data_IF_526284325610
#
_entry.id   IF_526284325610
#
_cell.length_a   1.000
_cell.length_b   1.000
_cell.length_c   1.000
_cell.angle_alpha   90.00
_cell.angle_beta   90.00
_cell.angle_gamma   90.00
#
_symmetry.space_group_name_H-M   'P 1'
#
loop_
_entity.id
_entity.type
_entity.pdbx_description
1 polymer ?
#
# COMPACT_ATOMS: atom_id res chain seq x y z
N UNK A 1 15.02 -27.76 -123.85
CA UNK A 1 14.06 -28.49 -125.09
C UNK A 1 13.88 -30.07 -124.15
N UNK A 2 12.70 -29.91 -124.39
CA UNK A 2 11.86 -31.49 -124.11
C UNK A 2 11.99 -32.20 -123.00
N UNK A 3 10.65 -32.43 -122.27
CA UNK A 3 9.62 -32.60 -122.58
C UNK A 3 8.62 -33.07 -121.55
N UNK A 4 7.49 -33.12 -121.26
CA UNK A 4 6.41 -33.93 -121.28
C UNK A 4 6.45 -34.47 -119.60
N UNK A 5 5.22 -33.38 -118.44
CA UNK A 5 3.88 -34.39 -118.50
C UNK A 5 3.67 -35.49 -118.56
N UNK A 6 3.19 -35.89 -117.05
CA UNK A 6 2.51 -37.06 -116.81
C UNK A 6 1.26 -36.67 -115.73
N UNK A 7 -0.10 -36.49 -116.23
CA UNK A 7 -1.44 -36.39 -115.64
C UNK A 7 -1.48 -37.86 -115.03
N UNK A 8 -1.75 -37.84 -114.28
CA UNK A 8 -2.63 -39.38 -113.40
C UNK A 8 -3.56 -39.12 -112.52
N UNK A 9 -4.74 -38.78 -113.33
CA UNK A 9 -6.17 -39.06 -112.88
C UNK A 9 -6.37 -40.49 -112.71
N UNK A 10 -7.19 -40.97 -111.18
CA UNK A 10 -8.07 -41.60 -111.26
C UNK A 10 -8.14 -42.08 -109.89
N UNK A 11 -9.45 -42.82 -109.45
CA UNK A 11 -10.05 -43.12 -108.30
C UNK A 11 -9.89 -42.56 -107.16
N UNK A 12 -10.95 -41.79 -106.78
CA UNK A 12 -11.29 -41.72 -105.33
C UNK A 12 -12.02 -42.95 -105.11
N UNK A 13 -11.81 -43.64 -103.65
CA UNK A 13 -13.24 -44.44 -103.45
C UNK A 13 -13.79 -43.62 -102.77
N UNK A 14 -15.64 -43.29 -102.79
CA UNK A 14 -16.36 -43.02 -102.39
C UNK A 14 -17.08 -43.72 -101.08
N UNK A 15 -15.75 -43.74 -100.41
CA UNK A 15 -16.47 -44.25 -98.73
C UNK A 15 -17.32 -43.70 -98.12
N UNK A 16 -18.48 -43.72 -98.09
CA UNK A 16 -20.08 -43.74 -96.83
C UNK A 16 -19.64 -43.56 -95.85
N UNK A 17 -19.61 -41.84 -95.61
CA UNK A 17 -19.30 -41.16 -94.77
C UNK A 17 -20.93 -41.84 -94.16
N UNK A 18 -20.90 -42.83 -93.03
CA UNK A 18 -21.81 -42.57 -92.46
C UNK A 18 -22.22 -40.96 -91.44
N UNK A 19 -23.72 -40.82 -91.79
CA UNK A 19 -23.80 -39.75 -91.39
C UNK A 19 -23.54 -39.55 -89.94
N UNK A 20 -22.30 -38.71 -89.34
CA UNK A 20 -21.97 -38.52 -87.86
C UNK A 20 -23.96 -38.48 -87.37
N UNK A 21 -24.00 -40.00 -86.11
CA UNK A 21 -25.32 -39.35 -84.93
C UNK A 21 -25.14 -38.06 -84.50
N UNK A 22 -26.16 -37.10 -84.29
CA UNK A 22 -25.70 -35.84 -84.07
C UNK A 22 -25.67 -35.87 -82.46
N UNK A 23 -26.45 -36.74 -82.23
CA UNK A 23 -26.16 -37.35 -80.57
C UNK A 23 -25.08 -37.49 -79.90
N UNK A 24 -24.36 -38.29 -80.88
CA UNK A 24 -22.90 -38.94 -79.85
C UNK A 24 -22.35 -37.80 -80.27
N UNK A 25 -22.56 -36.93 -81.25
CA UNK A 25 -21.44 -35.35 -81.48
C UNK A 25 -21.36 -34.92 -80.18
N UNK A 26 -23.07 -34.70 -79.54
CA UNK A 26 -22.96 -33.80 -78.69
C UNK A 26 -22.67 -34.30 -76.97
N UNK A 27 -22.83 -36.16 -77.10
CA UNK A 27 -21.78 -36.48 -76.31
C UNK A 27 -20.59 -36.66 -76.11
N UNK A 28 -19.71 -36.23 -77.28
CA UNK A 28 -18.25 -36.54 -77.58
C UNK A 28 -17.52 -34.87 -76.95
N UNK A 29 -18.72 -34.08 -77.38
CA UNK A 29 -18.25 -32.50 -77.12
C UNK A 29 -17.86 -32.22 -75.73
N UNK A 30 -19.26 -32.85 -74.94
CA UNK A 30 -19.18 -32.59 -73.51
C UNK A 30 -18.48 -33.46 -72.64
N UNK A 31 -18.01 -34.80 -73.45
CA UNK A 31 -16.74 -35.05 -72.57
C UNK A 31 -15.32 -34.58 -72.96
N UNK A 32 -14.93 -34.42 -74.48
CA UNK A 32 -14.16 -33.08 -74.71
C UNK A 32 -14.09 -31.79 -73.55
N UNK A 33 -14.91 -31.14 -73.62
CA UNK A 33 -15.05 -29.92 -72.71
C UNK A 33 -14.74 -30.53 -71.43
N UNK A 34 -15.24 -31.44 -71.00
CA UNK A 34 -15.00 -31.95 -69.56
C UNK A 34 -13.48 -32.03 -69.33
N UNK A 35 -12.81 -32.82 -70.24
CA UNK A 35 -11.69 -33.04 -69.97
C UNK A 35 -10.16 -32.01 -70.83
N UNK A 36 -10.57 -31.27 -71.28
CA UNK A 36 -10.43 -29.88 -71.84
C UNK A 36 -9.71 -28.62 -71.03
N UNK A 37 -10.73 -29.20 -69.53
CA UNK A 37 -10.82 -27.74 -68.60
C UNK A 37 -9.88 -28.65 -67.33
N UNK A 38 -8.63 -27.86 -67.01
CA UNK A 38 -7.42 -27.80 -66.45
C UNK A 38 -8.09 -28.19 -64.86
N UNK A 39 -9.41 -27.97 -64.60
CA UNK A 39 -9.75 -27.66 -62.81
C UNK A 39 -10.35 -28.96 -62.77
N UNK A 40 -10.39 -30.09 -63.87
CA UNK A 40 -11.43 -31.02 -64.04
C UNK A 40 -10.35 -32.38 -64.30
N UNK A 41 -8.83 -31.99 -64.04
CA UNK A 41 -7.67 -32.94 -64.80
C UNK A 41 -7.30 -34.06 -63.64
N UNK A 42 -8.05 -33.58 -61.87
CA UNK A 42 -7.86 -34.60 -60.86
C UNK A 42 -8.55 -34.64 -60.05
N UNK A 43 -10.32 -34.49 -60.78
CA UNK A 43 -11.33 -34.69 -60.40
C UNK A 43 -11.78 -35.83 -61.25
N UNK A 44 -12.74 -36.36 -60.36
CA UNK A 44 -13.59 -37.29 -61.19
C UNK A 44 -13.17 -38.44 -62.74
N UNK A 45 -12.26 -38.77 -62.21
CA UNK A 45 -11.31 -39.53 -63.36
C UNK A 45 -12.15 -40.66 -63.72
N UNK A 46 -12.81 -41.60 -62.43
CA UNK A 46 -13.59 -42.72 -62.46
C UNK A 46 -14.55 -42.41 -63.45
N UNK A 47 -15.40 -41.39 -63.00
CA UNK A 47 -16.63 -41.17 -63.76
C UNK A 47 -16.63 -40.60 -65.24
N UNK A 48 -15.29 -39.90 -65.54
CA UNK A 48 -15.16 -39.93 -67.04
C UNK A 48 -14.41 -40.69 -67.75
N UNK A 49 -13.82 -42.18 -67.48
CA UNK A 49 -13.60 -43.14 -67.84
C UNK A 49 -15.30 -43.74 -68.33
N UNK A 50 -15.88 -44.18 -67.00
CA UNK A 50 -16.82 -44.72 -67.53
C UNK A 50 -18.12 -44.32 -68.62
N UNK A 51 -18.23 -42.50 -68.43
CA UNK A 51 -18.90 -42.16 -69.46
C UNK A 51 -17.79 -42.31 -70.87
N UNK A 52 -16.93 -42.09 -70.99
CA UNK A 52 -16.21 -42.48 -71.93
C UNK A 52 -16.73 -44.40 -72.83
N UNK A 53 -16.56 -44.93 -72.07
CA UNK A 53 -16.84 -46.18 -72.21
C UNK A 53 -18.16 -46.57 -72.53
N UNK A 54 -19.39 -45.70 -71.79
CA UNK A 54 -20.40 -45.55 -72.39
C UNK A 54 -20.91 -45.04 -73.45
N UNK A 55 -20.18 -43.93 -73.70
CA UNK A 55 -20.42 -43.14 -75.09
C UNK A 55 -19.65 -44.21 -76.33
N UNK A 56 -18.40 -44.53 -75.99
CA UNK A 56 -18.03 -45.94 -77.15
C UNK A 56 -18.92 -47.07 -77.05
N UNK A 57 -19.75 -47.25 -76.30
CA UNK A 57 -20.66 -48.58 -76.29
C UNK A 57 -22.06 -47.97 -77.30
N UNK A 58 -22.37 -46.88 -77.18
CA UNK A 58 -23.64 -45.82 -77.76
C UNK A 58 -22.82 -46.00 -79.17
N UNK A 59 -21.61 -45.85 -79.69
CA UNK A 59 -21.27 -45.52 -81.13
C UNK A 59 -20.92 -47.06 -81.54
N UNK A 60 -21.27 -48.26 -80.71
CA UNK A 60 -21.45 -49.14 -81.57
C UNK A 60 -22.25 -50.34 -81.67
N UNK A 61 -23.24 -49.50 -80.86
CA UNK A 61 -24.56 -50.13 -80.55
C UNK A 61 -25.21 -50.67 -81.89
N UNK A 62 -25.94 -51.64 -81.66
CA UNK A 62 -27.03 -52.47 -82.81
C UNK A 62 -28.01 -51.39 -82.87
N UNK A 63 -28.95 -51.55 -83.98
CA UNK A 63 -30.42 -50.74 -84.27
C UNK A 63 -31.17 -51.10 -83.06
N UNK A 64 -31.05 -52.21 -82.39
CA UNK A 64 -32.08 -52.68 -81.59
C UNK A 64 -31.76 -52.64 -79.54
N UNK A 65 -30.68 -52.12 -79.59
CA UNK A 65 -30.12 -51.50 -78.66
C UNK A 65 -29.76 -49.97 -77.95
N UNK A 66 -30.09 -49.28 -79.39
CA UNK A 66 -29.37 -48.01 -79.49
C UNK A 66 -29.98 -47.40 -78.69
N UNK A 67 -31.19 -47.39 -78.11
CA UNK A 67 -32.07 -45.97 -77.64
C UNK A 67 -31.36 -46.44 -76.20
N UNK A 68 -31.20 -47.74 -75.70
CA UNK A 68 -30.93 -48.11 -74.24
C UNK A 68 -29.55 -47.53 -74.03
N UNK A 69 -28.34 -47.74 -74.89
CA UNK A 69 -26.67 -47.78 -75.09
C UNK A 69 -27.19 -45.74 -74.95
N UNK A 70 -27.66 -45.79 -75.42
CA UNK A 70 -27.69 -43.82 -75.77
C UNK A 70 -28.01 -43.09 -74.59
N UNK A 71 -29.53 -43.79 -74.05
CA UNK A 71 -29.73 -43.75 -72.61
C UNK A 71 -28.43 -43.54 -70.91
N UNK A 72 -28.12 -44.68 -71.32
CA UNK A 72 -27.07 -44.70 -70.46
C UNK A 72 -25.41 -43.99 -70.44
N UNK A 73 -25.40 -43.80 -71.94
CA UNK A 73 -24.00 -42.67 -72.01
C UNK A 73 -24.79 -41.52 -72.05
N UNK A 74 -26.18 -41.06 -72.05
CA UNK A 74 -26.25 -39.81 -71.89
C UNK A 74 -26.24 -39.53 -69.96
N UNK A 75 -26.42 -40.68 -69.28
CA UNK A 75 -26.49 -40.75 -67.61
C UNK A 75 -25.19 -40.54 -67.26
N UNK A 76 -23.96 -41.42 -68.16
CA UNK A 76 -23.06 -41.40 -67.52
C UNK A 76 -22.27 -40.02 -67.59
N UNK A 77 -22.34 -39.55 -68.89
CA UNK A 77 -21.82 -37.63 -69.13
C UNK A 77 -22.11 -36.88 -67.85
N UNK A 78 -23.68 -37.24 -67.67
CA UNK A 78 -24.06 -36.04 -66.69
C UNK A 78 -23.69 -36.49 -65.10
N UNK A 79 -23.60 -37.97 -64.73
CA UNK A 79 -22.82 -38.59 -63.95
C UNK A 79 -21.46 -37.91 -63.57
N UNK A 80 -20.79 -37.56 -64.46
CA UNK A 80 -19.54 -37.30 -64.57
C UNK A 80 -19.05 -35.91 -64.57
N UNK A 81 -19.63 -34.90 -64.92
CA UNK A 81 -19.91 -33.66 -64.90
C UNK A 81 -20.76 -32.92 -63.79
N UNK A 82 -21.48 -33.97 -63.17
CA UNK A 82 -21.99 -33.09 -61.75
C UNK A 82 -20.73 -34.05 -60.41
N UNK A 83 -20.03 -35.01 -60.54
CA UNK A 83 -19.33 -35.50 -59.83
C UNK A 83 -18.18 -34.59 -60.30
N UNK A 84 -17.22 -33.81 -61.33
CA UNK A 84 -16.30 -33.13 -61.31
C UNK A 84 -16.86 -31.77 -60.76
N UNK A 85 -18.32 -30.94 -60.97
CA UNK A 85 -18.30 -29.57 -60.37
C UNK A 85 -18.97 -30.07 -58.49
N UNK A 86 -19.13 -31.07 -58.22
CA UNK A 86 -19.56 -31.58 -56.61
C UNK A 86 -17.74 -31.59 -56.43
N UNK A 87 -16.66 -32.12 -56.30
CA UNK A 87 -15.22 -32.26 -56.00
C UNK A 87 -14.35 -31.11 -56.37
N UNK A 88 -14.89 -30.21 -57.26
CA UNK A 88 -14.23 -28.59 -57.17
C UNK A 88 -15.00 -28.18 -56.49
N UNK A 89 -16.23 -27.97 -56.20
CA UNK A 89 -16.91 -27.19 -55.03
C UNK A 89 -16.16 -27.86 -53.73
N UNK A 90 -15.83 -28.91 -53.40
CA UNK A 90 -15.61 -29.29 -52.15
C UNK A 90 -14.16 -29.33 -51.85
N UNK A 91 -13.21 -28.96 -52.77
CA UNK A 91 -12.00 -28.62 -53.16
C UNK A 91 -11.84 -27.11 -52.66
N UNK A 92 -12.76 -25.82 -53.25
CA UNK A 92 -12.91 -24.76 -52.63
C UNK A 92 -13.43 -24.91 -50.98
N UNK A 93 -14.44 -25.56 -50.89
CA UNK A 93 -14.77 -25.28 -49.17
C UNK A 93 -13.63 -25.98 -48.09
N UNK A 94 -12.64 -26.45 -49.07
CA UNK A 94 -11.06 -27.29 -48.30
C UNK A 94 -10.57 -26.22 -48.16
N UNK A 95 -10.22 -25.13 -48.90
CA UNK A 95 -9.32 -23.74 -49.24
C UNK A 95 -9.73 -22.99 -48.41
N UNK A 96 -11.16 -22.73 -48.35
CA UNK A 96 -11.68 -21.74 -47.16
C UNK A 96 -11.69 -21.87 -46.50
N UNK A 97 -11.93 -22.93 -45.93
CA UNK A 97 -11.42 -23.58 -44.53
C UNK A 97 -10.70 -23.38 -43.87
N UNK A 98 -9.45 -23.73 -44.61
CA UNK A 98 -8.25 -23.63 -44.17
C UNK A 98 -7.78 -22.00 -43.98
N UNK A 99 -8.22 -21.34 -45.14
CA UNK A 99 -7.49 -19.62 -45.07
C UNK A 99 -8.45 -18.86 -43.77
N UNK A 100 -9.89 -19.43 -43.89
CA UNK A 100 -10.57 -19.34 -42.06
C UNK A 100 -9.81 -19.56 -41.00
N UNK A 101 -9.08 -20.65 -40.84
CA UNK A 101 -8.48 -21.10 -39.72
C UNK A 101 -7.31 -20.49 -39.57
N UNK A 102 -6.20 -20.22 -40.47
CA UNK A 102 -4.96 -19.74 -40.60
C UNK A 102 -5.50 -17.74 -40.01
N UNK A 103 -6.70 -17.16 -40.79
CA UNK A 103 -7.03 -15.89 -40.42
C UNK A 103 -7.75 -15.83 -39.04
N UNK A 104 -8.11 -16.97 -38.65
CA UNK A 104 -8.75 -17.26 -37.20
C UNK A 104 -7.51 -17.42 -35.78
N UNK A 105 -6.44 -18.02 -36.64
CA UNK A 105 -5.10 -18.21 -35.49
C UNK A 105 -4.55 -16.62 -35.54
N UNK A 106 -4.48 -16.23 -36.86
CA UNK A 106 -3.63 -14.48 -36.60
C UNK A 106 -4.40 -13.87 -36.00
N UNK A 107 -6.16 -13.61 -35.95
CA UNK A 107 -6.54 -13.09 -35.09
C UNK A 107 -6.53 -13.50 -33.58
N UNK A 108 -6.91 -14.51 -33.46
CA UNK A 108 -6.41 -14.86 -31.84
C UNK A 108 -4.65 -14.16 -31.42
N UNK A 109 -3.66 -14.57 -32.21
CA UNK A 109 -2.21 -14.22 -31.87
C UNK A 109 -2.36 -12.85 -32.18
N UNK A 110 -2.70 -11.46 -32.46
CA UNK A 110 -3.30 -10.53 -32.74
C UNK A 110 -3.87 -10.11 -31.02
N UNK A 111 -4.95 -10.13 -30.85
CA UNK A 111 -5.68 -10.34 -29.68
C UNK A 111 -4.86 -10.98 -28.58
N UNK A 112 -4.09 -11.87 -28.16
CA UNK A 112 -3.24 -12.11 -27.44
C UNK A 112 -1.94 -11.33 -27.17
N UNK A 113 -1.51 -10.60 -28.51
CA UNK A 113 -0.52 -9.90 -28.32
C UNK A 113 -0.61 -8.60 -27.56
N UNK A 114 -1.89 -8.19 -28.13
CA UNK A 114 -2.51 -6.85 -27.33
C UNK A 114 -2.81 -6.85 -26.45
N UNK A 115 -3.47 -8.21 -25.41
CA UNK A 115 -3.81 -8.45 -24.38
C UNK A 115 -2.39 -8.73 -23.14
N UNK A 116 -0.91 -8.86 -23.63
CA UNK A 116 -0.46 -8.72 -23.10
C UNK A 116 0.40 -7.38 -22.69
N UNK A 117 0.51 -6.63 -24.29
CA UNK A 117 0.99 -5.51 -23.79
C UNK A 117 0.17 -4.57 -22.90
N UNK A 118 -1.18 -4.46 -22.40
CA UNK A 118 -2.08 -4.01 -21.68
C UNK A 118 -1.92 -4.67 -20.06
N UNK A 119 -1.74 -6.26 -20.17
CA UNK A 119 -1.13 -6.37 -18.91
C UNK A 119 0.33 -6.43 -18.35
N UNK A 120 1.35 -6.05 -19.42
CA UNK A 120 2.07 -5.07 -19.17
C UNK A 120 2.22 -3.72 -18.70
N UNK A 121 1.74 -2.94 -19.13
CA UNK A 121 1.44 -1.67 -18.86
C UNK A 121 0.61 -1.28 -17.68
N UNK A 122 -0.42 -2.36 -17.31
CA UNK A 122 -0.98 -2.29 -15.84
C UNK A 122 0.27 -2.98 -14.90
N UNK A 123 0.78 -4.04 -15.11
CA UNK A 123 1.63 -4.11 -14.26
C UNK A 123 2.88 -3.00 -13.89
N UNK A 124 3.54 -2.25 -14.99
CA UNK A 124 4.62 -1.67 -15.19
C UNK A 124 3.52 -0.20 -14.39
N UNK A 125 2.40 0.12 -14.21
CA UNK A 125 1.34 1.08 -13.60
C UNK A 125 1.25 1.11 -12.01
N UNK A 126 1.44 -0.46 -11.80
CA UNK A 126 0.99 -0.98 -10.56
C UNK A 126 2.39 -0.92 -9.84
N UNK A 127 3.56 -1.08 -10.53
CA UNK A 127 5.02 -0.64 -10.10
C UNK A 127 5.57 0.77 -9.43
N UNK A 128 4.87 1.47 -10.53
CA UNK A 128 5.26 3.15 -10.39
C UNK A 128 4.24 3.26 -8.88
N UNK A 129 3.11 3.09 -9.08
CA UNK A 129 2.40 3.45 -8.09
C UNK A 129 2.78 3.07 -6.52
N UNK A 130 3.70 1.34 -6.46
CA UNK A 130 3.97 1.02 -5.53
C UNK A 130 5.01 1.73 -4.87
N UNK A 131 6.08 1.82 -5.93
CA UNK A 131 7.55 3.07 -6.04
C UNK A 131 6.91 4.30 -5.35
N UNK A 132 5.80 4.66 -5.55
CA UNK A 132 5.75 6.19 -5.23
C UNK A 132 4.97 6.36 -4.20
N UNK A 133 4.50 5.32 -3.57
CA UNK A 133 3.66 4.92 -1.85
C UNK A 133 4.41 4.39 -1.13
N UNK A 134 5.84 3.96 -1.62
CA UNK A 134 6.64 4.06 -0.83
C UNK A 134 7.43 4.60 -0.20
N UNK A 135 8.00 5.80 -1.97
CA UNK A 135 8.76 6.42 -1.65
C UNK A 135 7.77 7.90 -0.53
N UNK A 136 6.48 8.07 -0.66
CA UNK A 136 5.71 8.76 0.30
C UNK A 136 5.65 8.40 1.59
N UNK A 137 5.86 6.86 1.81
CA UNK A 137 6.25 6.41 3.83
C UNK A 137 7.27 6.89 3.94
N UNK A 138 8.40 6.64 3.07
CA UNK A 138 10.42 7.23 3.36
C UNK A 138 10.52 9.27 4.09
N UNK A 139 9.41 9.28 3.50
CA UNK A 139 9.51 10.93 3.20
C UNK A 139 8.81 11.36 4.65
N UNK A 140 7.83 10.52 4.97
CA UNK A 140 6.45 10.60 5.89
C UNK A 140 7.61 10.23 7.17
N UNK A 141 8.22 9.56 6.71
CA UNK A 141 9.20 8.48 8.20
C UNK A 141 10.08 9.77 8.27
N UNK A 142 11.13 10.78 7.25
CA UNK A 142 11.78 11.36 7.42
C UNK A 142 11.47 12.18 7.81
N UNK A 143 10.09 13.18 8.16
CA UNK A 143 9.78 13.71 8.50
C UNK A 143 9.35 14.18 9.99
N UNK A 144 8.63 12.64 9.97
CA UNK A 144 8.59 12.27 11.55
C UNK A 144 9.86 12.56 12.27
N UNK A 145 11.20 11.77 12.07
CA UNK A 145 12.03 11.64 12.25
C UNK A 145 12.99 12.78 12.71
N UNK A 146 12.56 14.29 11.64
CA UNK A 146 13.22 15.23 11.83
C UNK A 146 12.47 16.48 12.88
N UNK A 147 10.77 16.17 12.86
CA UNK A 147 10.30 16.12 14.07
C UNK A 147 10.58 15.94 15.34
N UNK A 148 10.56 14.75 15.54
CA UNK A 148 11.13 14.01 16.70
C UNK A 148 12.39 14.73 17.43
N UNK A 149 13.65 14.63 16.40
CA UNK A 149 14.86 15.57 16.36
C UNK A 149 14.61 16.90 17.22
N UNK A 150 14.01 17.65 16.50
CA UNK A 150 13.79 18.73 17.13
C UNK A 150 12.97 18.97 18.24
N UNK A 151 11.82 18.05 19.03
CA UNK A 151 11.41 18.33 19.82
C UNK A 151 12.33 17.69 21.12
N UNK A 152 13.39 16.80 20.46
CA UNK A 152 14.44 16.36 22.01
C UNK A 152 15.05 17.63 21.66
N UNK A 153 15.66 18.20 20.44
CA UNK A 153 16.66 19.22 21.09
C UNK A 153 15.71 20.46 21.65
N UNK A 154 14.59 20.48 21.59
CA UNK A 154 13.78 22.09 22.70
C UNK A 154 13.92 21.03 23.87
N UNK A 155 13.45 19.99 23.90
CA UNK A 155 13.20 19.80 25.49
C UNK A 155 14.75 19.69 26.03
N UNK A 156 15.95 19.37 25.42
CA UNK A 156 17.06 19.24 26.21
C UNK A 156 17.31 20.80 26.31
N UNK A 157 17.09 22.10 25.41
CA UNK A 157 17.66 23.37 25.95
C UNK A 157 16.41 23.84 27.18
N UNK A 158 15.36 23.35 27.28
CA UNK A 158 14.21 24.10 28.15
C UNK A 158 14.48 23.21 29.70
N UNK A 159 14.98 21.84 29.21
CA UNK A 159 16.05 21.06 30.83
C UNK A 159 17.10 21.98 30.75
N UNK A 160 18.14 22.28 30.00
CA UNK A 160 18.98 22.74 30.42
C UNK A 160 18.41 24.48 31.12
N UNK A 161 17.65 25.12 30.32
CA UNK A 161 17.01 26.34 31.21
C UNK A 161 16.58 26.02 32.58
N UNK A 162 15.81 25.21 32.69
CA UNK A 162 15.44 25.14 34.11
C UNK A 162 16.07 24.44 35.33
N UNK A 163 17.30 23.88 34.76
CA UNK A 163 18.48 23.62 35.76
C UNK A 163 19.48 25.37 36.05
N UNK A 164 19.46 25.80 34.79
CA UNK A 164 20.44 27.14 35.12
C UNK A 164 19.20 28.17 36.58
N UNK A 165 17.82 28.42 36.15
CA UNK A 165 17.15 28.60 37.11
C UNK A 165 16.97 28.14 38.54
N UNK A 166 17.03 27.04 38.41
CA UNK A 166 16.84 26.29 39.70
C UNK A 166 18.24 26.66 40.36
N UNK A 167 19.45 26.64 39.59
CA UNK A 167 20.74 26.89 40.48
C UNK A 167 20.99 28.16 40.82
N UNK A 168 19.96 29.46 40.04
CA UNK A 168 20.08 30.83 40.48
C UNK A 168 19.59 31.12 41.53
N UNK A 169 18.22 30.53 41.57
CA UNK A 169 17.38 30.47 42.78
C UNK A 169 17.84 30.04 44.26
N UNK A 170 18.57 28.39 43.89
CA UNK A 170 19.74 28.07 44.82
C UNK A 170 20.45 29.04 45.59
N UNK A 171 21.05 29.60 44.57
CA UNK A 171 22.40 30.76 44.57
C UNK A 171 21.52 31.82 45.56
N UNK A 172 21.09 32.28 45.06
CA UNK A 172 19.74 33.52 45.52
C UNK A 172 19.80 33.21 46.81
N UNK A 173 18.90 32.23 47.40
CA UNK A 173 18.49 31.85 48.71
C UNK A 173 19.60 31.63 49.56
N UNK A 174 20.86 30.66 49.18
CA UNK A 174 22.05 30.70 49.90
C UNK A 174 22.67 32.12 50.49
N UNK A 175 22.59 33.18 49.22
CA UNK A 175 23.04 34.39 49.83
C UNK A 175 21.90 35.48 50.68
N UNK A 176 20.72 35.02 50.61
CA UNK A 176 19.53 35.61 51.26
C UNK A 176 20.20 35.41 53.07
N UNK A 177 20.06 33.43 53.28
CA UNK A 177 20.56 33.32 54.49
C UNK A 177 21.75 33.88 54.78
N UNK A 178 22.86 33.62 54.13
CA UNK A 178 24.17 34.50 54.88
C UNK A 178 24.04 36.16 54.66
N UNK A 179 23.30 36.59 54.04
CA UNK A 179 22.64 38.26 54.87
C UNK A 179 22.13 38.40 55.91
N UNK A 180 20.82 37.54 55.78
CA UNK A 180 20.01 37.28 57.32
C UNK A 180 20.99 37.00 58.59
N UNK A 181 21.93 35.95 58.64
CA UNK A 181 22.71 35.47 59.70
C UNK A 181 23.68 36.82 59.91
N UNK A 182 24.07 37.54 59.13
CA UNK A 182 25.11 38.80 59.26
C UNK A 182 24.21 39.90 59.89
N UNK A 183 23.21 40.15 59.36
CA UNK A 183 22.21 41.11 60.07
C UNK A 183 21.41 41.04 61.48
N UNK A 184 21.26 39.56 61.47
CA UNK A 184 20.32 39.06 63.05
C UNK A 184 21.41 38.62 63.95
N UNK A 185 22.79 38.63 64.12
CA UNK A 185 23.87 38.07 64.74
C UNK A 185 23.69 37.03 65.15
N UNK A 186 22.76 36.34 65.24
CA UNK A 186 21.73 34.88 65.79
C UNK A 186 21.76 33.95 64.74
N UNK A 187 21.62 32.87 65.07
CA UNK A 187 21.68 31.71 64.00
C UNK A 187 20.39 31.12 63.77
N UNK A 188 20.11 30.93 62.66
CA UNK A 188 18.46 30.35 61.97
C UNK A 188 18.82 29.03 62.15
N UNK A 189 17.34 28.00 62.58
CA UNK A 189 17.21 27.39 62.44
C UNK A 189 17.91 26.31 61.24
N UNK A 190 17.88 25.10 61.25
CA UNK A 190 18.16 24.17 60.09
C UNK A 190 16.77 24.27 58.75
N UNK A 191 17.35 24.59 57.66
CA UNK A 191 16.63 24.78 56.58
C UNK A 191 16.84 23.69 55.60
N UNK A 192 15.55 23.17 54.94
CA UNK A 192 15.74 22.47 53.63
C UNK A 192 14.61 23.35 52.75
N UNK A 193 14.98 22.71 51.11
CA UNK A 193 14.50 23.22 50.52
C UNK A 193 13.46 21.93 49.86
N UNK A 194 12.54 21.90 49.79
CA UNK A 194 11.28 20.77 49.56
C UNK A 194 10.06 21.02 48.17
N UNK A 195 9.69 20.52 47.66
CA UNK A 195 8.48 21.05 47.06
C UNK A 195 7.33 21.79 47.37
N UNK A 196 7.33 21.84 48.84
CA UNK A 196 6.23 22.71 49.86
C UNK A 196 6.77 23.60 49.65
N UNK A 197 8.08 24.08 49.50
CA UNK A 197 8.85 25.36 49.77
C UNK A 197 9.59 25.40 50.91
N UNK A 198 10.50 26.31 51.70
CA UNK A 198 11.47 26.38 52.69
C UNK A 198 10.99 25.88 53.82
N UNK A 199 11.46 24.76 54.47
CA UNK A 199 10.80 24.10 55.41
C UNK A 199 12.67 24.42 56.26
N UNK A 200 11.86 24.80 57.66
CA UNK A 200 12.81 25.16 59.08
C UNK A 200 12.56 24.19 60.07
N UNK A 201 13.89 23.31 60.25
CA UNK A 201 12.90 22.23 61.39
C UNK A 201 13.75 22.68 62.48
N UNK A 202 13.32 22.54 63.92
CA UNK A 202 13.07 22.62 65.52
C UNK A 202 13.63 21.24 66.10
N UNK A 203 14.73 21.43 66.80
CA UNK A 203 15.14 20.26 67.05
C UNK A 203 14.31 19.25 68.22
N UNK A 204 13.96 18.50 68.65
CA UNK A 204 13.36 17.41 70.00
C UNK A 204 13.89 18.62 71.26
N UNK A 205 14.64 19.20 71.21
CA UNK A 205 15.31 19.90 72.25
C UNK A 205 14.36 21.50 72.30
N UNK A 206 13.48 21.63 71.26
CA UNK A 206 13.11 22.89 71.47
C UNK A 206 11.73 23.20 72.57
N UNK A 207 11.44 21.78 72.75
CA UNK A 207 9.78 22.01 73.61
C UNK A 207 10.39 20.84 74.58
N UNK A 208 10.45 21.74 75.83
CA UNK A 208 10.67 20.57 77.26
C UNK A 208 9.59 19.36 77.13
N UNK A 209 9.93 18.08 77.80
CA UNK A 209 9.38 16.60 77.86
C UNK A 209 8.22 16.93 77.95
N UNK A 210 7.03 16.84 77.19
CA UNK A 210 5.54 16.64 77.50
C UNK A 210 5.26 18.32 78.03
N UNK A 211 6.01 19.09 77.06
CA UNK A 211 5.43 20.77 77.83
C UNK A 211 5.37 21.29 76.01
N UNK A 212 4.71 22.70 76.20
CA UNK A 212 4.45 23.31 74.91
C UNK A 212 5.15 23.90 74.83
N UNK A 213 5.86 24.78 75.83
CA UNK A 213 6.76 26.34 76.17
C UNK A 213 7.99 25.86 75.16
N UNK A 214 8.81 26.97 74.60
CA UNK A 214 9.45 26.52 74.34
C UNK A 214 11.07 26.68 75.07
N UNK A 215 12.00 26.53 74.51
CA UNK A 215 13.12 26.23 75.25
C UNK A 215 13.58 27.74 74.91
N UNK A 216 14.45 28.65 75.61
CA UNK A 216 15.83 29.86 75.54
C UNK A 216 16.03 29.50 73.83
N UNK A 217 16.86 28.51 73.78
CA UNK A 217 17.38 28.19 72.27
C UNK A 217 16.42 28.56 71.42
N UNK A 218 15.16 27.55 71.38
CA UNK A 218 14.03 27.59 70.40
C UNK A 218 13.45 29.14 70.07
N UNK A 219 13.31 29.90 71.26
CA UNK A 219 12.71 31.27 71.27
C UNK A 219 13.68 32.20 70.49
N UNK A 220 15.19 31.87 70.84
CA UNK A 220 15.96 32.71 70.12
C UNK A 220 16.26 32.58 68.34
N UNK A 221 16.10 31.08 67.98
CA UNK A 221 15.85 30.55 66.72
C UNK A 221 14.47 31.23 66.05
N UNK A 222 13.61 31.06 66.96
CA UNK A 222 12.09 31.82 66.55
C UNK A 222 12.29 33.03 66.21
N UNK A 223 13.05 34.06 66.82
CA UNK A 223 13.27 35.51 66.61
C UNK A 223 14.04 35.51 65.12
N UNK A 224 15.35 34.69 65.40
CA UNK A 224 15.80 34.84 63.91
C UNK A 224 15.03 34.53 63.03
N UNK A 225 14.30 33.31 63.06
CA UNK A 225 13.15 33.18 61.67
C UNK A 225 11.85 33.98 61.08
N UNK A 226 11.96 34.98 62.52
CA UNK A 226 10.61 35.95 62.46
C UNK A 226 11.38 37.30 61.95
N UNK A 227 12.59 37.78 61.97
CA UNK A 227 13.53 38.54 61.33
C UNK A 227 13.38 37.96 59.80
N UNK A 228 13.69 37.12 59.35
CA UNK A 228 13.94 36.27 58.17
C UNK A 228 12.40 36.60 57.51
N UNK A 229 11.68 35.93 58.17
CA UNK A 229 10.07 36.36 58.07
C UNK A 229 9.62 37.65 57.42
N UNK A 230 9.92 38.53 58.18
CA UNK A 230 9.74 40.05 57.71
C UNK A 230 10.21 40.52 56.21
N UNK A 231 11.10 40.13 56.16
CA UNK A 231 12.21 40.39 54.68
C UNK A 231 11.66 38.88 53.54
N UNK A 232 11.32 37.96 53.43
CA UNK A 232 11.01 37.00 53.05
C UNK A 232 9.17 37.25 53.15
N UNK A 233 8.70 37.18 51.80
CA UNK A 233 6.83 37.40 51.57
C UNK A 233 6.25 35.78 51.09
N UNK A 234 5.30 35.28 51.68
CA UNK A 234 5.02 34.03 51.57
C UNK A 234 4.32 33.71 53.36
N UNK A 235 3.34 32.79 52.90
CA UNK A 235 2.57 32.19 53.74
C UNK A 235 2.70 31.05 54.46
N UNK A 236 3.54 31.24 55.74
CA UNK A 236 3.99 30.60 56.55
C UNK A 236 3.11 29.48 57.65
N UNK A 237 3.11 28.36 57.36
CA UNK A 237 2.67 27.00 58.20
C UNK A 237 4.02 26.48 59.38
N UNK A 238 3.20 26.37 60.15
CA UNK A 238 3.96 26.10 61.63
C UNK A 238 3.22 24.64 61.48
N UNK A 239 4.37 23.17 61.89
CA UNK A 239 3.45 22.43 61.58
C UNK A 239 4.46 21.96 62.89
N UNK A 240 3.81 21.41 64.14
CA UNK A 240 4.60 20.65 65.22
C UNK A 240 3.65 19.30 65.56
N UNK A 241 5.24 18.54 66.33
CA UNK A 241 5.02 17.02 66.04
C UNK A 241 4.79 16.48 67.48
N UNK A 242 3.47 15.77 68.09
CA UNK A 242 3.94 15.26 69.41
C UNK A 242 2.94 14.00 69.50
N UNK A 243 3.11 12.57 70.28
CA UNK A 243 2.33 11.34 70.54
C UNK A 243 0.89 12.20 70.82
N UNK A 244 0.76 12.89 71.78
CA UNK A 244 -0.63 13.79 71.85
C UNK A 244 -0.48 14.99 71.24
N UNK A 245 -1.76 14.43 69.98
CA UNK A 245 -2.48 15.45 69.47
C UNK A 245 -2.71 17.16 70.25
N UNK A 246 -3.04 16.98 71.72
CA UNK A 246 -3.12 18.52 72.15
C UNK A 246 -1.75 19.10 72.64
N UNK A 247 -1.28 18.47 72.61
CA UNK A 247 0.66 18.58 73.24
C UNK A 247 1.05 19.27 71.96
N UNK A 248 0.77 18.76 70.20
CA UNK A 248 1.26 18.83 69.04
C UNK A 248 0.60 20.58 68.86
N UNK A 249 -0.69 20.59 69.24
CA UNK A 249 -1.34 21.97 68.64
C UNK A 249 -0.71 22.70 69.29
N UNK A 250 -0.68 22.90 71.10
CA UNK A 250 -0.13 23.41 71.34
C UNK A 250 1.34 24.47 71.94
N UNK A 251 2.06 23.17 71.15
CA UNK A 251 3.73 23.26 70.45
C UNK A 251 3.21 24.20 69.30
N UNK A 252 2.73 23.89 68.62
CA UNK A 252 2.21 24.98 66.94
C UNK A 252 2.05 26.49 67.67
N UNK A 253 0.98 26.29 67.89
CA UNK A 253 0.62 27.48 69.15
C UNK A 253 1.34 28.39 69.67
N UNK A 254 2.35 27.46 70.29
CA UNK A 254 3.58 28.60 70.96
C UNK A 254 4.23 29.04 69.84
N UNK A 255 4.92 28.33 68.76
CA UNK A 255 5.76 28.74 68.04
C UNK A 255 4.82 29.76 67.03
N UNK A 256 4.09 30.15 66.60
CA UNK A 256 3.33 30.47 66.45
C UNK A 256 3.38 32.03 66.78
N UNK A 257 3.18 32.12 68.25
CA UNK A 257 3.11 33.18 69.18
C UNK A 257 4.40 33.75 69.24
N UNK A 258 5.58 33.19 68.93
CA UNK A 258 6.55 33.55 69.09
C UNK A 258 7.14 33.86 67.72
N UNK A 259 6.90 33.70 66.61
CA UNK A 259 6.86 34.42 65.60
C UNK A 259 6.26 35.49 65.62
N UNK A 260 4.68 35.76 65.71
CA UNK A 260 4.27 36.58 65.64
C UNK A 260 4.66 38.04 66.57
N UNK A 261 4.74 37.68 67.95
CA UNK A 261 5.80 38.25 68.60
C UNK A 261 7.04 39.00 68.48
N UNK A 262 7.70 38.21 67.21
CA UNK A 262 8.54 38.95 66.88
C UNK A 262 8.72 39.35 65.07
N UNK A 263 7.16 39.84 65.31
CA UNK A 263 6.74 40.91 64.16
C UNK A 263 6.23 40.47 62.69
N UNK A 264 5.95 38.97 62.95
CA UNK A 264 5.33 38.41 61.39
C UNK A 264 3.54 38.08 62.02
N UNK A 265 3.15 38.67 60.45
CA UNK A 265 1.12 39.39 60.66
C UNK A 265 0.92 37.99 61.31
N UNK A 266 -0.40 37.82 62.02
CA UNK A 266 -0.75 36.64 62.35
C UNK A 266 -1.42 36.09 61.24
N UNK A 267 -2.10 36.71 60.61
CA UNK A 267 -2.87 35.97 59.16
C UNK A 267 -1.69 35.13 58.39
N UNK A 268 -0.53 35.61 58.38
CA UNK A 268 0.49 35.24 57.77
C UNK A 268 0.76 33.76 58.18
N UNK A 269 1.10 33.45 59.26
CA UNK A 269 0.89 32.20 59.97
C UNK A 269 -0.21 30.95 60.52
N UNK A 270 -0.05 30.19 59.83
CA UNK A 270 -1.14 29.18 60.49
C UNK A 270 -0.23 28.12 61.06
N UNK A 271 -0.76 27.51 62.38
CA UNK A 271 -0.42 26.35 63.30
C UNK A 271 -1.13 25.09 63.45
N UNK A 272 -0.76 24.11 62.90
CA UNK A 272 -1.41 22.87 62.88
C UNK A 272 -0.56 21.09 64.18
N UNK A 273 -0.85 21.40 64.82
CA UNK A 273 -0.29 19.78 65.49
C UNK A 273 -0.59 18.70 64.63
N UNK A 274 0.45 18.09 63.98
CA UNK A 274 0.32 16.72 64.23
C UNK A 274 0.93 15.46 65.01
N UNK A 275 -0.18 14.69 65.07
CA UNK A 275 0.24 13.23 65.93
C UNK A 275 1.25 12.55 65.16
N UNK A 276 2.26 12.79 65.91
CA UNK A 276 3.52 11.81 65.22
C UNK A 276 4.76 11.56 66.13
N UNK A 277 5.36 11.07 65.96
CA UNK A 277 6.69 10.92 66.98
C UNK A 277 7.71 12.26 66.74
N UNK A 278 7.40 12.96 68.02
CA UNK A 278 8.56 14.19 68.25
C UNK A 278 10.10 13.17 68.29
N UNK A 279 10.93 13.48 67.36
CA UNK A 279 12.40 12.95 67.53
C UNK A 279 13.07 13.80 67.84
N UNK A 280 14.43 13.33 68.40
CA UNK A 280 15.78 14.26 68.55
C UNK A 280 15.89 15.02 67.26
N UNK A 281 15.43 14.86 66.13
CA UNK A 281 16.19 15.80 65.30
C UNK A 281 14.76 16.65 64.75
N UNK A 282 13.43 16.54 64.92
CA UNK A 282 12.89 17.40 64.93
C UNK A 282 11.43 17.36 65.51
N UNK A 283 11.00 18.03 66.09
CA UNK A 283 9.69 18.60 67.07
C UNK A 283 8.80 19.31 66.68
N UNK A 284 9.27 20.65 65.43
CA UNK A 284 8.49 21.09 64.70
C UNK A 284 9.10 21.64 63.33
N UNK A 285 8.15 21.87 62.64
CA UNK A 285 8.91 23.10 61.04
C UNK A 285 7.95 23.91 61.05
N UNK A 286 8.56 24.64 60.47
CA UNK A 286 8.32 25.58 60.19
C UNK A 286 8.22 25.83 58.24
N UNK A 287 6.91 25.82 57.50
CA UNK A 287 7.04 25.74 55.85
C UNK A 287 6.84 27.14 55.75
N UNK A 288 8.04 27.35 54.58
CA UNK A 288 7.51 29.19 53.88
C UNK A 288 6.33 28.21 52.98
N UNK A 289 5.67 28.77 52.51
CA UNK A 289 5.33 28.72 50.91
C UNK A 289 5.77 29.44 50.31
N UNK A 290 6.20 28.96 48.94
CA UNK A 290 6.97 29.75 47.89
C UNK A 290 5.81 30.84 47.42
#
# INVERSE_FOLDING_TARGET
MRRLALLALLLAPLGAMAADDPELAVLNQRLVALQADPLNADVAAYERLQAQQAVANFANAKRKERDEARYLAERRVEIAETMARAEIARRQVDQLEKTRSDLLIEASRREAARARQEAERLRVQAQIQAEEAESLRQAAEAEQAARADADAALASVAGQQTAKLSAAQQKSAKLAREEAELVAGTKLPASRFEGRGEVFTFSGAAFGAGKAALSGDAANQAKALSQYLQISKGKVRVEAYDTDAGVAQKRADALRAALVGGGVAANRVQAVGKKGPSTKARSAEVVIAP
#
